data_IF_626607572632
#
_entry.id   IF_626607572632
#
_cell.length_a   1.000
_cell.length_b   1.000
_cell.length_c   1.000
_cell.angle_alpha   90.00
_cell.angle_beta   90.00
_cell.angle_gamma   90.00
#
_symmetry.space_group_name_H-M   'P 1'
#
loop_
_entity.id
_entity.type
_entity.pdbx_description
1 polymer ?
#
# COMPACT_ATOMS: atom_id res chain seq x y z
N UNK A 1 6.61 9.11 -16.43
CA UNK A 1 7.87 9.72 -15.05
C UNK A 1 6.23 11.45 -14.80
N UNK A 2 5.76 10.93 -13.31
CA UNK A 2 5.05 11.86 -12.94
C UNK A 2 6.06 13.46 -13.50
N UNK A 3 5.11 14.44 -13.79
CA UNK A 3 5.93 15.89 -13.78
C UNK A 3 5.80 16.21 -12.28
N UNK A 4 6.27 16.64 -11.61
CA UNK A 4 7.09 17.28 -10.39
C UNK A 4 7.15 18.23 -10.40
N UNK A 5 7.27 19.45 -11.54
CA UNK A 5 7.51 21.12 -11.63
C UNK A 5 5.55 21.44 -11.52
N UNK A 6 4.98 20.31 -12.00
CA UNK A 6 3.79 21.23 -11.98
C UNK A 6 2.85 21.13 -10.54
N UNK A 7 2.54 22.59 -9.93
CA UNK A 7 1.68 22.98 -8.94
C UNK A 7 0.89 22.29 -8.29
N UNK A 8 -0.10 21.67 -9.04
CA UNK A 8 -1.47 20.85 -8.91
C UNK A 8 -0.66 19.65 -8.61
N UNK A 9 0.19 19.03 -9.09
CA UNK A 9 0.71 17.80 -8.92
C UNK A 9 1.78 18.22 -7.90
N UNK A 10 1.91 18.74 -7.21
CA UNK A 10 2.65 19.09 -5.59
C UNK A 10 1.79 19.26 -5.40
N UNK A 11 0.72 19.90 -5.01
CA UNK A 11 -0.46 20.18 -3.37
C UNK A 11 -1.25 18.97 -3.68
N UNK A 12 -1.62 17.82 -4.80
CA UNK A 12 -2.08 16.36 -4.47
C UNK A 12 -0.97 15.34 -3.65
N UNK A 13 0.10 15.73 -4.27
CA UNK A 13 1.39 14.80 -3.60
C UNK A 13 1.65 15.18 -1.87
N UNK A 14 1.74 16.58 -1.50
CA UNK A 14 1.63 17.02 -0.58
C UNK A 14 0.37 16.50 0.36
N UNK A 15 -0.78 16.86 0.05
CA UNK A 15 -2.16 16.11 0.21
C UNK A 15 -2.05 14.42 0.84
N UNK A 16 -1.21 13.95 0.06
CA UNK A 16 -1.43 12.41 0.19
C UNK A 16 -0.16 11.69 1.17
N UNK A 17 0.82 13.07 0.82
CA UNK A 17 1.79 13.06 2.22
C UNK A 17 0.96 12.69 4.12
N UNK A 18 -0.17 14.10 4.08
CA UNK A 18 -0.30 14.13 4.64
C UNK A 18 -1.73 12.91 5.38
N UNK A 19 -1.66 12.13 3.95
CA UNK A 19 -2.84 10.90 4.57
C UNK A 19 -1.90 9.60 4.59
N UNK A 20 -0.70 9.30 4.30
CA UNK A 20 0.16 8.38 4.32
C UNK A 20 0.92 8.55 5.90
N UNK A 21 1.57 9.57 6.21
CA UNK A 21 2.35 10.17 7.27
C UNK A 21 1.57 10.57 8.21
N UNK A 22 1.83 10.23 9.59
CA UNK A 22 1.27 11.13 11.00
C UNK A 22 1.37 11.71 11.04
N UNK A 23 1.10 12.62 12.14
CA UNK A 23 1.58 14.48 12.29
C UNK A 23 3.20 14.56 12.86
N UNK A 24 3.20 13.68 13.59
CA UNK A 24 4.69 12.97 13.98
C UNK A 24 5.84 13.23 13.33
N UNK A 25 5.39 12.53 11.86
CA UNK A 25 6.29 11.89 10.89
C UNK A 25 6.67 13.01 9.87
N UNK A 26 5.14 13.51 9.46
CA UNK A 26 5.18 15.04 8.75
C UNK A 26 6.10 16.02 9.09
N UNK A 27 6.51 16.21 10.28
CA UNK A 27 6.97 17.32 10.62
C UNK A 27 8.87 16.80 10.59
N UNK A 28 8.79 15.56 10.51
CA UNK A 28 10.39 15.56 10.35
C UNK A 28 10.98 15.77 9.19
N UNK A 29 12.33 15.82 9.39
CA UNK A 29 13.27 15.61 8.03
C UNK A 29 12.86 14.95 6.75
N UNK A 30 13.04 16.03 5.08
CA UNK A 30 12.53 14.76 3.93
C UNK A 30 13.08 13.42 4.28
N UNK A 31 14.51 13.45 4.56
CA UNK A 31 15.23 12.51 4.35
C UNK A 31 14.45 11.01 5.56
N UNK A 32 14.05 11.40 6.63
CA UNK A 32 13.32 10.47 7.61
C UNK A 32 12.01 10.18 7.53
N UNK A 33 11.35 11.22 6.66
CA UNK A 33 9.86 10.77 5.77
C UNK A 33 9.65 9.77 4.90
N UNK A 34 11.14 10.05 4.18
CA UNK A 34 11.28 8.90 2.94
C UNK A 34 11.57 7.19 3.78
N UNK A 35 12.09 7.52 4.80
CA UNK A 35 12.63 6.13 5.79
C UNK A 35 11.31 5.71 6.51
N UNK A 36 10.56 6.51 6.52
CA UNK A 36 8.82 6.27 7.37
C UNK A 36 8.31 5.38 6.19
N UNK A 37 7.65 6.21 5.08
CA UNK A 37 7.36 5.40 3.57
C UNK A 37 8.08 4.77 3.19
N UNK A 38 9.40 4.20 3.23
CA UNK A 38 9.63 2.88 3.13
C UNK A 38 9.48 1.81 3.70
N UNK A 39 9.41 2.09 5.09
CA UNK A 39 9.18 1.30 6.33
C UNK A 39 7.76 0.51 6.17
N UNK A 40 6.67 1.79 5.74
CA UNK A 40 5.03 1.46 5.33
C UNK A 40 5.03 0.52 3.74
N UNK A 41 6.01 0.78 2.98
CA UNK A 41 5.82 -0.01 1.54
C UNK A 41 6.08 -1.80 2.23
N UNK A 42 7.07 -1.92 2.52
CA UNK A 42 7.67 -2.77 3.49
C UNK A 42 6.96 -3.75 3.78
N UNK A 43 5.95 -2.71 4.84
CA UNK A 43 4.57 -3.42 6.06
C UNK A 43 3.33 -4.05 4.67
N UNK A 44 3.71 -2.75 3.61
CA UNK A 44 1.86 -3.24 2.59
C UNK A 44 2.21 -5.02 1.92
N UNK A 45 4.33 -4.89 1.44
CA UNK A 45 4.60 -6.22 0.43
C UNK A 45 4.23 -7.55 1.88
N UNK A 46 4.22 -7.17 3.27
CA UNK A 46 4.31 -8.43 4.03
C UNK A 46 2.32 -8.81 4.36
N UNK A 47 1.68 -7.69 3.87
CA UNK A 47 0.11 -7.40 3.87
C UNK A 47 -0.64 -8.54 2.74
N UNK A 48 0.14 -8.01 1.41
CA UNK A 48 -0.25 -8.82 0.64
C UNK A 48 0.57 -10.19 0.33
N UNK A 49 1.82 -10.70 0.97
CA UNK A 49 1.81 -12.09 0.97
C UNK A 49 1.00 -12.73 1.96
N UNK A 50 0.22 -12.68 3.08
CA UNK A 50 -0.26 -12.73 4.12
C UNK A 50 -1.79 -12.41 3.55
N UNK A 51 -2.02 -11.74 2.64
CA UNK A 51 -3.41 -12.29 1.70
C UNK A 51 -3.35 -13.26 0.77
N UNK A 52 -2.17 -12.89 -0.17
CA UNK A 52 -2.21 -14.01 -0.80
C UNK A 52 -2.15 -15.89 -0.53
N UNK A 53 -1.37 -15.78 0.64
CA UNK A 53 -1.14 -17.03 1.44
C UNK A 53 -2.66 -17.43 2.20
N UNK A 54 -3.47 -16.34 2.99
CA UNK A 54 -4.60 -16.89 3.15
C UNK A 54 -5.71 -16.70 1.78
N UNK A 55 -5.52 -16.75 0.49
CA UNK A 55 -6.26 -17.23 -0.35
C UNK A 55 -5.84 -18.77 -0.89
N UNK A 56 -4.71 -19.04 -0.53
CA UNK A 56 -3.89 -20.01 -1.55
C UNK A 56 -4.13 -21.40 -0.37
N UNK A 57 -4.15 -21.01 1.11
CA UNK A 57 -4.95 -21.66 2.15
C UNK A 57 -6.46 -22.20 2.01
N UNK A 58 -7.40 -21.37 2.34
CA UNK A 58 -8.84 -21.63 2.22
C UNK A 58 -9.15 -22.12 0.58
N UNK A 59 -8.49 -21.32 -0.48
CA UNK A 59 -9.02 -22.17 -1.78
C UNK A 59 -8.38 -23.87 -1.64
N UNK A 60 -7.53 -24.28 -0.86
CA UNK A 60 -6.70 -25.76 -0.67
C UNK A 60 -8.01 -26.12 0.01
N UNK A 61 -8.05 -25.73 1.08
CA UNK A 61 -8.81 -26.11 2.41
C UNK A 61 -10.37 -26.61 2.07
N UNK A 62 -10.55 -25.59 1.26
CA UNK A 62 -11.91 -25.42 0.87
C UNK A 62 -12.00 -26.79 -0.44
N UNK A 63 -11.09 -26.79 -2.00
CA UNK A 63 -10.80 -27.88 -2.66
C UNK A 63 -10.72 -29.77 -2.13
N UNK A 64 -10.35 -29.96 -0.98
CA UNK A 64 -9.98 -30.76 -0.23
C UNK A 64 -10.98 -30.98 0.90
N UNK A 65 -12.08 -30.32 0.31
CA UNK A 65 -13.15 -30.63 1.64
C UNK A 65 -12.76 -30.64 2.85
N UNK A 66 -11.71 -30.08 3.08
CA UNK A 66 -11.16 -29.86 4.91
C UNK A 66 -12.15 -29.25 5.58
N UNK A 67 -12.33 -27.84 5.38
CA UNK A 67 -13.13 -27.32 5.53
C UNK A 67 -14.72 -27.55 5.02
N UNK A 68 -15.43 -27.53 6.56
CA UNK A 68 -16.86 -27.49 6.40
C UNK A 68 -17.57 -26.20 5.58
N UNK A 69 -17.04 -25.38 5.19
CA UNK A 69 -17.41 -24.21 4.62
C UNK A 69 -18.71 -24.24 3.71
N UNK A 70 -19.73 -23.66 3.26
CA UNK A 70 -20.38 -23.53 2.37
C UNK A 70 -20.09 -23.07 1.16
N UNK A 71 -19.98 -23.18 -0.10
CA UNK A 71 -19.73 -22.39 -1.29
C UNK A 71 -20.12 -20.96 -1.15
N UNK A 72 -21.28 -20.14 -0.73
CA UNK A 72 -21.69 -19.51 -0.68
C UNK A 72 -20.31 -18.51 0.32
N UNK A 73 -19.84 -18.88 1.18
CA UNK A 73 -18.80 -18.22 2.07
C UNK A 73 -17.82 -18.35 2.09
N UNK A 74 -17.50 -19.19 0.92
CA UNK A 74 -16.23 -19.88 0.37
C UNK A 74 -15.93 -18.21 -0.25
N UNK A 75 -17.26 -18.24 -1.62
CA UNK A 75 -16.92 -16.92 -2.55
C UNK A 75 -17.16 -15.93 -1.85
N UNK A 76 -17.83 -15.77 -0.32
CA UNK A 76 -17.91 -14.15 0.42
C UNK A 76 -16.38 -13.85 0.89
N UNK A 77 -15.54 -14.59 1.49
CA UNK A 77 -14.18 -15.19 1.90
C UNK A 77 -13.18 -14.41 0.51
N UNK A 78 -13.54 -15.19 -0.42
CA UNK A 78 -12.48 -15.08 -1.73
C UNK A 78 -13.08 -13.96 -2.31
N UNK A 79 -14.00 -13.11 -2.34
CA UNK A 79 -14.07 -11.61 -2.76
C UNK A 79 -13.17 -10.59 -2.03
N UNK A 80 -13.74 -11.12 -0.56
CA UNK A 80 -13.12 -10.00 0.36
C UNK A 80 -11.44 -9.72 0.55
N UNK A 81 -10.99 -11.23 0.19
CA UNK A 81 -8.88 -10.88 0.37
C UNK A 81 -8.75 -10.13 -0.90
N UNK A 82 -9.64 -10.81 -2.60
CA UNK A 82 -9.39 -10.25 -3.42
C UNK A 82 -9.41 -8.82 -3.68
N UNK A 83 -10.25 -8.14 -3.26
CA UNK A 83 -10.57 -6.58 -3.21
C UNK A 83 -9.57 -6.07 -2.05
N UNK A 84 -9.32 -6.87 -0.73
CA UNK A 84 -8.55 -6.32 -0.19
C UNK A 84 -6.79 -6.22 -0.80
N UNK A 85 -6.46 -7.61 -1.69
CA UNK A 85 -5.10 -7.55 -2.60
C UNK A 85 -5.07 -6.12 -3.85
N UNK A 86 -6.24 -5.83 -3.78
CA UNK A 86 -6.31 -4.76 -5.05
C UNK A 86 -5.92 -3.12 -4.12
N UNK A 87 -6.84 -3.30 -2.54
CA UNK A 87 -6.50 -2.52 -2.26
C UNK A 87 -5.02 -1.67 -1.85
N UNK A 88 -4.33 -2.93 -1.08
CA UNK A 88 -2.86 -2.78 -0.92
C UNK A 88 -2.26 -2.33 -2.20
N UNK A 89 -2.58 -3.13 -2.97
CA UNK A 89 -2.01 -2.71 -4.61
C UNK A 89 -1.92 -1.44 -5.14
N UNK A 90 -2.74 -0.71 -4.93
CA UNK A 90 -3.60 0.55 -4.92
C UNK A 90 -2.77 1.78 -4.13
N UNK A 91 -2.39 1.41 -2.63
CA UNK A 91 -1.55 2.46 -1.62
C UNK A 91 -0.49 1.78 -2.01
N UNK A 92 0.26 0.58 -2.49
CA UNK A 92 1.66 0.72 -2.41
C UNK A 92 2.07 1.35 -3.81
N UNK A 93 1.36 1.43 -5.01
CA UNK A 93 1.81 2.38 -5.40
C UNK A 93 1.52 4.10 -5.65
N UNK A 94 0.68 4.49 -4.54
CA UNK A 94 0.73 5.60 -3.97
C UNK A 94 2.06 6.06 -3.33
N UNK A 95 2.68 5.16 -2.21
CA UNK A 95 3.69 5.22 -1.33
C UNK A 95 4.61 5.25 -2.71
N UNK A 96 5.03 4.38 -3.92
CA UNK A 96 5.58 4.40 -4.36
C UNK A 96 6.24 5.87 -5.14
N UNK A 97 4.51 6.79 -5.40
CA UNK A 97 4.16 8.03 -6.05
C UNK A 97 4.75 9.10 -5.20
N UNK A 98 4.89 8.73 -3.71
CA UNK A 98 5.40 9.86 -2.38
C UNK A 98 6.81 9.51 -2.17
N UNK A 99 7.46 8.16 -2.39
CA UNK A 99 8.76 7.90 -2.29
C UNK A 99 9.34 8.23 -3.60
N UNK A 100 8.84 8.52 -4.75
CA UNK A 100 9.49 9.43 -5.68
C UNK A 100 9.58 10.94 -5.50
N UNK A 101 8.54 11.41 -5.35
CA UNK A 101 8.18 12.93 -5.17
C UNK A 101 9.46 13.30 -3.98
N UNK A 102 9.25 12.62 -2.86
CA UNK A 102 10.13 13.09 -1.51
C UNK A 102 11.81 13.16 -2.12
N UNK A 103 12.16 12.13 -2.82
CA UNK A 103 13.27 12.04 -3.54
C UNK A 103 13.46 12.79 -4.15
N UNK A 104 12.68 13.71 -5.35
CA UNK A 104 12.74 14.51 -6.44
C UNK A 104 13.17 15.65 -5.44
N UNK A 105 12.72 16.11 -4.40
CA UNK A 105 12.65 17.43 -4.05
C UNK A 105 14.12 17.06 -3.19
N UNK A 106 14.31 16.16 -2.39
CA UNK A 106 15.69 16.00 -1.91
C UNK A 106 16.58 16.22 -2.54
N UNK A 107 17.05 16.03 -4.07
CA UNK A 107 17.78 16.34 -5.23
C UNK A 107 17.42 17.85 -5.64
N UNK A 108 16.17 18.49 -5.74
CA UNK A 108 16.42 20.23 -6.20
C UNK A 108 16.25 21.01 -5.41
N UNK A 109 15.70 21.11 -3.69
CA UNK A 109 15.12 21.63 -3.17
C UNK A 109 16.38 21.88 -2.04
N UNK A 110 17.51 20.77 -1.85
CA UNK A 110 18.89 21.39 -1.33
C UNK A 110 19.93 21.82 -2.27
#
# INVERSE_FOLDING_TARGET
>A
MTDFNNSDTQERLQSYLTIHLKKDELSLPESEQLDALQKKKRNKWIQLAVNIAAILFFGYSFYFDITQLGQTFFYIIFAVFTINMGLIFYQKNQIDELLEFLQWKIQHEN
#
